data_IF_234689609570
#
_entry.id   IF_234689609570
#
_cell.length_a   1.000
_cell.length_b   1.000
_cell.length_c   1.000
_cell.angle_alpha   90.00
_cell.angle_beta   90.00
_cell.angle_gamma   90.00
#
_symmetry.space_group_name_H-M   'P 1'
#
loop_
_entity.id
_entity.type
_entity.pdbx_description
1 polymer ?
#
# COMPACT_ATOMS: atom_id res chain seq x y z
N UNK A 1 -2.30 18.82 -22.21
CA UNK A 1 -1.93 18.55 -20.50
C UNK A 1 -0.71 17.35 -19.85
N UNK A 2 -0.30 17.69 -19.98
CA UNK A 2 0.34 16.34 -19.16
C UNK A 2 -0.13 16.26 -17.49
N UNK A 3 -0.65 14.55 -17.82
CA UNK A 3 -1.23 14.34 -16.85
C UNK A 3 -0.70 14.28 -15.59
N UNK A 4 -0.97 14.70 -14.36
CA UNK A 4 0.07 14.49 -13.08
C UNK A 4 -0.52 13.46 -12.57
N UNK A 5 0.63 12.30 -13.10
CA UNK A 5 0.79 11.47 -11.79
C UNK A 5 0.33 11.17 -10.78
N UNK A 6 -0.66 10.92 -10.20
CA UNK A 6 -0.77 10.74 -8.74
C UNK A 6 0.61 11.09 -7.37
N UNK A 7 0.99 12.10 -6.89
CA UNK A 7 1.79 11.93 -6.16
C UNK A 7 2.05 11.12 -5.22
N UNK A 8 1.20 10.30 -4.98
CA UNK A 8 1.24 9.74 -3.73
C UNK A 8 0.67 8.37 -4.16
N UNK A 9 1.04 7.47 -4.12
CA UNK A 9 0.75 5.67 -4.05
C UNK A 9 0.41 4.86 -3.07
N UNK A 10 -0.55 4.39 -2.87
CA UNK A 10 -0.55 3.01 -1.48
C UNK A 10 0.87 2.63 -1.46
N UNK A 11 2.00 2.23 -2.29
CA UNK A 11 2.83 1.49 -2.13
C UNK A 11 3.86 2.76 -1.68
N UNK A 12 3.77 3.96 -1.87
CA UNK A 12 4.63 4.96 -1.59
C UNK A 12 4.21 5.56 -0.09
N UNK A 13 2.95 4.91 0.52
CA UNK A 13 2.40 5.16 2.00
C UNK A 13 3.30 4.47 3.02
N UNK A 14 2.62 2.94 2.55
CA UNK A 14 3.73 1.52 3.16
C UNK A 14 4.97 2.26 3.42
N UNK A 15 5.56 2.59 2.27
CA UNK A 15 7.10 2.42 2.44
C UNK A 15 7.58 3.84 3.76
N UNK A 16 6.67 4.89 3.08
CA UNK A 16 6.89 6.01 3.85
C UNK A 16 6.58 5.60 5.23
N UNK A 17 5.63 5.07 5.66
CA UNK A 17 5.07 4.63 7.23
C UNK A 17 6.10 4.20 7.89
N UNK A 18 6.44 2.82 6.98
CA UNK A 18 7.47 1.46 7.80
C UNK A 18 8.90 2.17 7.97
N UNK A 19 9.37 3.41 7.00
CA UNK A 19 10.75 4.15 6.93
C UNK A 19 10.65 5.01 8.23
N UNK A 20 9.43 5.80 8.40
CA UNK A 20 9.45 6.67 9.57
C UNK A 20 9.65 6.02 10.68
N UNK A 21 9.07 4.92 11.21
CA UNK A 21 9.35 3.68 12.16
C UNK A 21 10.65 3.22 11.91
N UNK A 22 11.59 3.51 10.80
CA UNK A 22 13.19 2.51 11.27
C UNK A 22 12.73 1.01 10.82
N UNK A 23 11.18 0.42 10.57
CA UNK A 23 11.51 -1.08 10.47
C UNK A 23 12.48 -1.44 8.93
N UNK A 24 12.88 -2.20 8.92
CA UNK A 24 13.25 -3.26 7.59
C UNK A 24 11.80 -3.94 6.97
N UNK A 25 11.68 -4.36 5.65
CA UNK A 25 10.68 -5.03 4.81
C UNK A 25 10.62 -6.12 5.97
N UNK A 26 11.73 -7.09 6.07
CA UNK A 26 11.49 -8.00 7.14
C UNK A 26 10.75 -8.12 8.23
N UNK A 27 11.29 -6.68 9.29
CA UNK A 27 10.89 -6.88 10.68
C UNK A 27 9.38 -6.31 10.63
N UNK A 28 8.91 -5.39 9.47
CA UNK A 28 7.43 -5.14 9.35
C UNK A 28 6.38 -6.39 9.39
N UNK A 29 7.18 -7.15 8.03
CA UNK A 29 6.68 -8.63 7.54
C UNK A 29 6.18 -9.28 9.04
N UNK A 30 7.45 -9.57 9.16
CA UNK A 30 7.19 -10.11 11.31
C UNK A 30 6.19 -9.59 12.45
N UNK A 31 6.43 -8.33 12.24
CA UNK A 31 5.35 -7.43 12.85
C UNK A 31 3.76 -7.78 12.91
N UNK A 32 3.75 -7.84 11.01
CA UNK A 32 2.40 -7.94 10.66
C UNK A 32 1.73 -9.31 11.10
N UNK A 33 2.53 -10.30 11.03
CA UNK A 33 2.30 -11.91 11.06
C UNK A 33 1.78 -11.74 12.82
N UNK A 34 2.72 -11.26 13.43
CA UNK A 34 2.70 -11.49 15.03
C UNK A 34 1.63 -10.42 15.47
N UNK A 35 1.44 -9.62 15.36
CA UNK A 35 0.35 -8.94 15.83
C UNK A 35 -1.04 -9.11 15.09
N UNK A 36 -1.18 -9.29 13.85
CA UNK A 36 -2.11 -9.37 13.13
C UNK A 36 -2.60 -10.96 12.02
N UNK A 37 -1.58 -11.80 12.39
CA UNK A 37 -1.79 -13.33 11.71
C UNK A 37 -1.50 -13.12 10.01
N UNK A 38 -0.75 -11.36 9.68
CA UNK A 38 -1.17 -11.52 8.07
C UNK A 38 0.01 -12.78 7.68
N UNK A 39 0.14 -13.26 6.87
CA UNK A 39 1.25 -14.08 6.46
C UNK A 39 1.77 -13.24 5.18
N UNK A 40 2.67 -12.17 4.82
CA UNK A 40 3.27 -11.37 4.05
C UNK A 40 4.35 -11.59 4.12
N UNK A 41 4.75 -11.86 2.97
CA UNK A 41 6.50 -11.63 2.54
C UNK A 41 7.57 -10.94 2.32
N UNK A 42 8.16 -10.80 2.30
CA UNK A 42 9.30 -9.36 2.56
C UNK A 42 9.49 -8.95 0.60
N UNK A 43 9.28 -9.86 -0.44
CA UNK A 43 8.99 -10.12 -2.16
C UNK A 43 7.63 -9.37 -2.16
N UNK A 44 6.34 -10.19 -1.52
CA UNK A 44 5.27 -9.40 -1.85
C UNK A 44 5.11 -7.98 -1.23
N UNK A 45 6.05 -8.07 -0.07
CA UNK A 45 5.78 -6.05 0.55
C UNK A 45 6.55 -5.73 -0.50
N UNK A 46 7.86 -5.93 -0.92
CA UNK A 46 8.41 -5.24 -1.73
C UNK A 46 7.55 -4.77 -3.32
N UNK A 47 6.80 -5.93 -3.81
CA UNK A 47 5.65 -5.71 -5.01
C UNK A 47 5.20 -4.32 -4.56
N UNK A 48 4.13 -4.30 -3.84
CA UNK A 48 3.52 -3.23 -2.97
C UNK A 48 4.29 -1.87 -2.72
N UNK A 49 5.22 -2.11 -1.91
CA UNK A 49 5.88 -0.68 -1.77
C UNK A 49 6.69 0.23 -3.34
N UNK A 50 6.86 -0.86 -4.30
CA UNK A 50 7.10 -0.48 -5.49
C UNK A 50 5.89 -0.59 -6.60
N UNK A 51 4.52 -0.86 -5.92
CA UNK A 51 3.17 -0.44 -6.85
C UNK A 51 3.12 -1.49 -8.14
N UNK A 52 3.52 -2.85 -7.87
CA UNK A 52 3.83 -4.00 -8.90
C UNK A 52 2.92 -4.89 -9.15
N UNK A 53 2.50 -4.64 -7.51
CA UNK A 53 1.10 -5.99 -7.36
C UNK A 53 0.08 -5.33 -6.21
N UNK A 54 -0.53 -4.58 -6.79
CA UNK A 54 -1.76 -3.88 -6.26
C UNK A 54 -3.11 -4.69 -6.24
N UNK A 55 -3.12 -5.86 -6.52
CA UNK A 55 -4.25 -6.59 -6.68
C UNK A 55 -5.15 -6.82 -5.72
N UNK A 56 -6.67 -6.76 -6.22
CA UNK A 56 -7.64 -6.06 -5.35
C UNK A 56 -8.20 -7.50 -4.84
N UNK A 57 -7.64 -8.21 -3.39
CA UNK A 57 -7.98 -9.28 -2.80
C UNK A 57 -8.37 -8.69 -1.60
N UNK A 58 -9.02 -9.40 -1.14
CA UNK A 58 -9.32 -9.13 0.24
C UNK A 58 -8.67 -8.89 1.41
N UNK A 59 -7.04 -9.82 0.88
CA UNK A 59 -6.22 -9.68 1.61
C UNK A 59 -5.64 -8.19 1.81
N UNK A 60 -5.66 -7.41 0.93
CA UNK A 60 -5.54 -5.94 0.73
C UNK A 60 -5.96 -5.10 1.26
N UNK A 61 -7.47 -4.92 1.42
CA UNK A 61 -8.30 -4.68 2.76
C UNK A 61 -7.98 -4.46 4.37
N UNK A 62 -7.74 -6.22 4.91
CA UNK A 62 -6.76 -6.62 5.67
C UNK A 62 -5.83 -5.80 6.06
N UNK A 63 -4.83 -5.37 5.02
CA UNK A 63 -3.80 -5.28 5.22
C UNK A 63 -3.60 -3.85 5.06
N UNK A 64 -4.62 -3.06 4.56
CA UNK A 64 -4.61 -1.74 4.65
C UNK A 64 -5.40 -1.37 6.22
N UNK A 65 -6.30 -2.21 6.38
CA UNK A 65 -6.94 -1.96 8.23
C UNK A 65 -5.62 -2.09 9.29
N UNK A 66 -4.96 -3.21 9.12
CA UNK A 66 -3.45 -3.33 10.10
C UNK A 66 -2.57 -2.28 9.78
N UNK A 67 -2.19 -1.26 8.49
CA UNK A 67 -1.82 -0.05 8.22
C UNK A 67 -1.88 0.48 9.21
N UNK A 68 -3.28 1.03 8.73
CA UNK A 68 -4.19 2.57 9.65
C UNK A 68 -4.07 1.97 11.09
N UNK A 69 -4.08 0.72 11.81
CA UNK A 69 -3.50 0.38 12.97
C UNK A 69 -2.29 0.77 13.52
N UNK A 70 -1.18 0.23 12.82
CA UNK A 70 -0.13 0.36 13.00
C UNK A 70 0.39 2.06 13.14
N UNK A 71 0.16 2.36 12.31
CA UNK A 71 0.44 4.00 11.93
C UNK A 71 -0.60 4.94 11.76
N UNK A 72 -1.34 4.87 12.61
CA UNK A 72 -2.49 5.70 12.61
C UNK A 72 -3.28 6.44 12.00
N UNK A 73 -3.05 6.14 10.78
CA UNK A 73 -3.31 6.12 9.34
C UNK A 73 -4.62 6.47 9.20
N UNK A 74 -5.19 7.83 8.45
CA UNK A 74 -6.81 8.07 8.32
C UNK A 74 -7.21 6.81 6.69
N UNK A 75 -8.17 6.20 6.87
CA UNK A 75 -8.79 5.07 6.40
C UNK A 75 -9.42 5.38 5.13
N UNK A 76 -10.26 6.59 5.36
CA UNK A 76 -10.78 7.53 4.64
C UNK A 76 -10.02 7.79 3.00
N UNK A 77 -8.76 8.79 4.20
CA UNK A 77 -7.70 9.47 3.01
C UNK A 77 -7.18 8.00 1.77
N UNK A 78 -6.49 6.53 2.56
CA UNK A 78 -6.26 5.55 2.03
C UNK A 78 -7.30 5.39 0.88
N UNK A 79 -7.82 4.98 1.00
CA UNK A 79 -9.03 4.66 -0.14
C UNK A 79 -9.49 5.74 -1.23
N UNK A 80 -9.54 7.30 -0.75
CA UNK A 80 -9.53 8.02 -2.22
C UNK A 80 -7.98 8.08 -2.43
N UNK A 81 -6.70 7.57 -2.36
CA UNK A 81 -5.77 7.55 -2.68
C UNK A 81 -6.05 6.15 -3.46
N UNK A 82 -6.54 5.17 -3.59
CA UNK A 82 -6.57 4.45 -4.16
C UNK A 82 -7.27 4.35 -4.93
N UNK A 83 -8.54 4.89 -5.09
CA UNK A 83 -9.81 5.31 -6.30
C UNK A 83 -9.06 6.26 -7.47
N UNK A 84 -7.88 6.65 -6.82
CA UNK A 84 -6.88 7.79 -7.76
C UNK A 84 -6.56 6.58 -8.74
N UNK A 85 -5.38 6.15 -8.08
CA UNK A 85 -4.56 5.07 -9.08
C UNK A 85 -5.61 4.38 -9.74
N UNK A 86 -6.92 3.65 -9.62
CA UNK A 86 -7.77 2.87 -10.73
C UNK A 86 -8.25 3.65 -11.62
N UNK A 87 -8.22 4.91 -12.02
CA UNK A 87 -8.67 5.89 -12.69
C UNK A 87 -7.65 6.51 -13.66
N UNK A 88 -6.44 6.20 -13.16
CA UNK A 88 -5.01 6.56 -14.12
C UNK A 88 -4.91 5.61 -14.94
N UNK A 89 -4.81 4.08 -14.62
CA UNK A 89 -4.54 2.89 -15.01
C UNK A 89 -5.74 2.37 -16.11
N UNK A 90 -7.39 2.90 -15.84
CA UNK A 90 -8.21 2.77 -17.43
C UNK A 90 -7.95 3.99 -18.55
N UNK A 91 -7.05 5.29 -18.70
CA UNK A 91 -6.99 5.94 -19.64
C UNK A 91 -5.81 5.57 -20.47
N UNK A 92 -5.32 4.61 -20.03
CA UNK A 92 -4.20 4.61 -21.48
C UNK A 92 -4.76 3.04 -21.48
N UNK A 93 -5.82 2.42 -21.66
CA UNK A 93 -6.18 1.42 -22.67
C UNK A 93 -7.41 2.01 -23.74
N UNK A 94 -7.36 3.41 -23.72
CA UNK A 94 -8.07 4.10 -24.95
C UNK A 94 -7.87 4.86 -25.89
N UNK A 95 -6.15 4.95 -25.87
CA UNK A 95 -5.26 5.32 -27.39
C UNK A 95 -4.65 4.73 -28.03
#
# INVERSE_FOLDING_TARGET
MTEEQCKITLGWIVKTARTSDKLSQYDFCLLLGDRFGIAIDWKQLNAIENDRDCASSIELNTFISCLCELFELDREWIDLVRSQEARTSNLSMHE
#
